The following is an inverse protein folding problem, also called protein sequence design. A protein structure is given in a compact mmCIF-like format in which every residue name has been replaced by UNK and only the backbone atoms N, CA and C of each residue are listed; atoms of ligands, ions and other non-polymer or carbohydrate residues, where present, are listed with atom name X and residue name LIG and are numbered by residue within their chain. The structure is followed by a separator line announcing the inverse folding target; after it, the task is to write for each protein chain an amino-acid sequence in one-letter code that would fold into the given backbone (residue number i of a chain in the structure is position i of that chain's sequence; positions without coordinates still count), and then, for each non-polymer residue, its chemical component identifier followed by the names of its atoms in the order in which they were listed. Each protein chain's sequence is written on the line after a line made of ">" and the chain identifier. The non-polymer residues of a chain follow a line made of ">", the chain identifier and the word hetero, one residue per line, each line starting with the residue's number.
data_IF_960617912065
#
_entry.id   IF_960617912065
#
_cell.length_a   1.000
_cell.length_b   1.000
_cell.length_c   1.000
_cell.angle_alpha   90.00
_cell.angle_beta   90.00
_cell.angle_gamma   90.00
#
_symmetry.space_group_name_H-M   'P 1'
#
loop_
_entity.id
_entity.type
_entity.pdbx_description
1 polymer ?
#
# COMPACT_ATOMS: atom_id res chain seq x y z
N UNK A 1 17.26 -4.32 10.05
CA UNK A 1 17.23 -3.52 8.22
C UNK A 1 18.04 -1.57 8.95
N UNK A 2 18.80 -1.22 7.59
CA UNK A 2 19.26 0.00 7.38
C UNK A 2 18.44 1.09 7.02
N UNK A 3 18.10 1.84 8.02
CA UNK A 3 16.88 2.90 7.23
C UNK A 3 17.32 3.87 7.00
N UNK A 4 17.46 4.53 5.67
CA UNK A 4 18.22 5.88 5.10
C UNK A 4 16.78 6.71 4.88
N UNK A 5 16.99 7.83 5.83
CA UNK A 5 15.50 9.06 5.23
C UNK A 5 16.12 10.19 6.27
N UNK A 6 15.52 11.44 6.00
CA UNK A 6 15.57 12.88 6.06
C UNK A 6 15.02 13.14 7.22
N UNK A 7 14.13 12.46 8.07
CA UNK A 7 13.54 12.51 9.20
C UNK A 7 14.17 11.26 10.03
N UNK A 8 13.29 11.61 10.94
CA UNK A 8 13.06 10.39 12.09
C UNK A 8 11.64 9.91 12.36
N UNK A 9 11.15 9.17 12.54
CA UNK A 9 10.01 8.87 13.28
C UNK A 9 9.93 7.87 14.46
N UNK A 10 8.87 7.53 15.30
CA UNK A 10 9.13 6.56 16.75
C UNK A 10 8.74 5.46 16.46
N UNK A 11 9.47 4.59 15.05
CA UNK A 11 9.70 3.13 15.45
C UNK A 11 11.58 3.25 14.90
N UNK A 12 12.31 4.60 14.35
CA UNK A 12 13.23 4.40 13.90
C UNK A 12 14.52 3.88 15.04
N UNK A 13 14.15 3.99 16.31
CA UNK A 13 15.31 3.85 17.27
C UNK A 13 14.89 2.23 17.42
N UNK A 14 13.86 1.51 16.95
CA UNK A 14 14.14 0.14 17.03
C UNK A 14 15.47 -0.35 16.49
N UNK A 15 15.77 -0.09 14.93
CA UNK A 15 17.40 -0.30 15.32
C UNK A 15 18.23 -0.78 16.14
N UNK A 16 18.34 -0.19 17.13
CA UNK A 16 19.30 -0.35 18.47
C UNK A 16 18.91 -1.65 19.35
N UNK A 17 17.28 -2.01 19.20
CA UNK A 17 17.12 -3.31 19.55
C UNK A 17 17.08 -4.40 18.91
N UNK A 18 17.04 -4.09 17.70
CA UNK A 18 16.99 -5.69 16.81
C UNK A 18 17.78 -5.64 15.97
N UNK A 19 19.09 -5.17 15.63
CA UNK A 19 20.19 -4.53 14.90
C UNK A 19 19.63 -4.08 13.82
N UNK A 20 21.40 -3.62 13.39
CA UNK A 20 21.32 -3.23 11.62
C UNK A 20 21.53 -4.07 11.17
N UNK A 21 21.07 -4.11 9.65
CA UNK A 21 21.18 -5.26 8.68
C UNK A 21 21.33 -4.26 7.50
N UNK A 22 23.18 -4.26 6.61
CA UNK A 22 23.00 -3.67 5.47
C UNK A 22 22.80 -4.04 4.20
N UNK A 23 21.90 -5.06 4.39
CA UNK A 23 21.53 -5.91 3.03
C UNK A 23 20.05 -5.35 2.88
N UNK A 24 19.16 -5.27 4.27
CA UNK A 24 18.29 -4.57 4.05
C UNK A 24 17.56 -3.00 4.28
N UNK A 25 17.97 -2.95 2.84
CA UNK A 25 17.80 -0.84 2.96
C UNK A 25 16.74 -0.55 2.72
N UNK A 26 15.76 0.43 3.74
CA UNK A 26 14.82 0.96 3.45
C UNK A 26 14.96 2.24 3.28
N UNK A 27 14.93 3.04 2.05
CA UNK A 27 14.83 4.33 1.40
C UNK A 27 13.85 5.03 1.73
N UNK A 28 13.59 5.44 2.80
CA UNK A 28 12.29 6.53 3.25
C UNK A 28 12.37 7.72 2.73
N UNK A 29 11.39 7.83 1.87
CA UNK A 29 11.50 9.38 0.71
C UNK A 29 10.01 9.52 0.85
N UNK A 30 9.80 10.62 1.56
CA UNK A 30 8.20 11.01 1.10
C UNK A 30 7.76 11.79 0.17
N UNK A 31 6.66 11.68 -0.30
CA UNK A 31 6.12 11.95 -1.86
C UNK A 31 4.66 11.96 -1.61
N UNK A 32 3.47 12.84 -2.50
CA UNK A 32 2.46 12.43 -2.91
C UNK A 32 2.25 12.15 -4.40
N UNK A 33 1.36 11.27 -4.46
CA UNK A 33 0.37 11.52 -5.96
C UNK A 33 -0.96 11.63 -5.96
N UNK A 34 -1.79 12.00 -6.49
CA UNK A 34 -3.14 12.16 -6.44
C UNK A 34 -3.75 11.45 -7.84
N UNK A 35 -4.89 10.97 -7.35
CA UNK A 35 -5.54 9.50 -8.37
C UNK A 35 -6.80 10.08 -8.67
N UNK A 36 -7.80 10.18 -9.77
CA UNK A 36 -8.76 10.91 -10.29
C UNK A 36 -10.23 8.99 -10.08
N UNK A 37 -9.29 8.39 -9.44
CA UNK A 37 -10.33 7.24 -8.99
C UNK A 37 -9.43 6.27 -7.93
N UNK A 38 -10.45 5.72 -7.31
CA UNK A 38 -9.87 4.65 -6.30
C UNK A 38 -10.05 3.00 -6.59
N UNK A 39 -10.91 2.90 -8.17
CA UNK A 39 -10.68 2.16 -8.48
C UNK A 39 -10.14 2.74 -10.46
N UNK A 40 -9.19 2.12 -10.40
CA UNK A 40 -8.14 2.91 -11.72
C UNK A 40 -8.92 1.82 -12.76
N UNK A 41 -9.81 2.68 -12.92
CA UNK A 41 -10.33 1.86 -14.65
C UNK A 41 -9.58 1.91 -15.57
N UNK A 42 -9.88 0.52 -16.50
CA UNK A 42 -8.92 0.14 -18.02
C UNK A 42 -9.42 0.81 -18.71
N UNK A 43 -10.57 1.61 -18.62
CA UNK A 43 -11.29 1.93 -20.07
C UNK A 43 -11.16 3.39 -20.67
N UNK A 44 -9.83 4.22 -19.57
CA UNK A 44 -9.30 5.36 -19.96
C UNK A 44 -7.93 5.07 -19.67
N UNK A 45 -7.61 4.64 -21.34
CA UNK A 45 -5.74 4.26 -21.60
C UNK A 45 -5.01 5.50 -20.88
N UNK A 46 -5.52 6.27 -20.20
CA UNK A 46 -4.58 7.41 -19.43
C UNK A 46 -4.19 6.68 -17.84
N UNK A 47 -3.11 7.08 -17.19
CA UNK A 47 -2.52 7.21 -16.09
C UNK A 47 -3.60 8.13 -15.35
N UNK A 48 -4.10 7.52 -14.98
CA UNK A 48 -5.03 8.54 -13.63
C UNK A 48 -4.43 9.18 -12.59
N UNK A 49 -3.12 8.77 -12.84
CA UNK A 49 -1.90 9.34 -11.66
C UNK A 49 -1.59 10.75 -11.81
N UNK A 50 -1.82 11.67 -11.05
CA UNK A 50 -1.58 12.90 -11.12
C UNK A 50 -0.37 13.44 -10.20
N UNK A 51 0.86 13.80 -10.54
CA UNK A 51 2.04 14.42 -10.05
C UNK A 51 1.60 15.22 -9.25
N UNK A 52 1.78 15.94 -7.59
CA UNK A 52 2.06 16.76 -7.01
C UNK A 52 1.78 18.32 -7.76
N UNK A 53 2.97 18.45 -8.66
CA UNK A 53 3.60 19.58 -9.13
C UNK A 53 2.34 19.81 -10.27
N UNK A 54 1.78 18.64 -10.68
CA UNK A 54 0.90 18.97 -11.86
C UNK A 54 -0.77 18.91 -11.28
N UNK A 55 -1.23 18.66 -9.91
CA UNK A 55 -1.92 18.65 -8.85
C UNK A 55 -1.87 20.03 -8.22
N UNK A 56 -1.07 20.87 -7.94
CA UNK A 56 -0.85 21.70 -7.54
C UNK A 56 -1.01 23.33 -8.48
N UNK A 57 -0.15 22.93 -10.05
CA UNK A 57 -0.44 23.92 -10.90
C UNK A 57 -2.11 23.59 -11.93
N UNK A 58 -2.58 22.89 -12.11
CA UNK A 58 -3.66 22.54 -12.75
C UNK A 58 -5.05 22.64 -12.01
N UNK A 59 -4.96 21.73 -10.97
CA UNK A 59 -6.44 21.48 -10.28
C UNK A 59 -6.89 22.19 -9.57
N UNK A 60 -5.84 22.70 -8.83
CA UNK A 60 -6.14 23.42 -7.18
C UNK A 60 -7.19 24.15 -7.29
N UNK A 61 -7.62 25.15 -8.36
CA UNK A 61 -8.82 26.25 -8.70
C UNK A 61 -10.27 25.20 -9.22
N UNK A 62 -10.55 24.09 -9.46
CA UNK A 62 -11.59 23.49 -9.39
C UNK A 62 -11.79 22.19 -8.95
N UNK A 63 -11.03 22.42 -7.34
CA UNK A 63 -12.15 21.31 -6.90
C UNK A 63 -12.30 21.18 -5.31
N UNK A 64 -13.07 20.36 -4.82
CA UNK A 64 -13.57 20.77 -3.77
C UNK A 64 -13.11 19.74 -2.76
N UNK A 65 -12.52 20.16 -1.47
CA UNK A 65 -12.46 19.28 -0.40
C UNK A 65 -13.35 18.17 0.38
N UNK A 66 -13.42 17.23 0.59
CA UNK A 66 -13.51 16.71 1.43
C UNK A 66 -14.27 17.64 2.92
N UNK A 67 -15.01 18.00 3.02
CA UNK A 67 -15.67 18.58 4.81
C UNK A 67 -16.28 18.06 5.61
N UNK A 68 -15.90 16.45 5.75
CA UNK A 68 -15.74 15.68 7.12
C UNK A 68 -15.74 16.01 8.44
N UNK A 69 -15.99 15.87 9.23
CA UNK A 69 -15.80 15.96 10.38
C UNK A 69 -14.66 14.97 11.48
N UNK A 70 -15.27 13.86 10.78
CA UNK A 70 -14.39 12.35 11.01
C UNK A 70 -13.42 12.12 9.89
N UNK A 71 -12.21 11.88 9.49
CA UNK A 71 -11.59 11.43 8.71
C UNK A 71 -11.37 9.74 8.27
N UNK A 72 -12.08 8.88 7.54
CA UNK A 72 -11.43 7.86 7.85
C UNK A 72 -10.05 7.88 6.46
N UNK A 73 -8.97 7.05 6.79
CA UNK A 73 -7.82 6.83 5.73
C UNK A 73 -7.57 5.32 5.90
N UNK A 74 -6.68 4.72 5.02
CA UNK A 74 -5.55 3.61 5.14
C UNK A 74 -4.48 3.96 4.73
N UNK A 75 -3.51 3.33 5.82
CA UNK A 75 -2.24 2.79 5.76
C UNK A 75 -2.25 1.73 5.46
N UNK A 76 -1.36 1.45 4.64
CA UNK A 76 -0.57 0.48 3.93
C UNK A 76 0.94 0.35 4.59
N UNK A 77 1.14 -0.96 5.28
CA UNK A 77 2.11 -1.26 6.08
C UNK A 77 2.68 -2.27 5.99
N UNK A 78 3.79 -2.52 5.16
CA UNK A 78 4.31 -3.86 5.18
C UNK A 78 3.35 -4.58 4.03
N UNK A 79 2.83 -5.83 4.53
CA UNK A 79 1.86 -6.40 3.92
C UNK A 79 0.28 -5.90 4.76
N UNK A 80 0.49 -5.66 5.44
CA UNK A 80 -1.04 -5.01 6.54
C UNK A 80 -1.25 -4.19 5.69
N UNK A 81 -3.02 -3.96 6.17
CA UNK A 81 -3.23 -2.81 5.93
C UNK A 81 -4.69 -2.46 7.28
N UNK A 82 -4.15 -1.18 7.59
CA UNK A 82 -4.74 -0.42 9.23
C UNK A 82 -5.60 0.95 8.32
N UNK A 83 -6.86 0.96 9.69
CA UNK A 83 -7.59 1.58 9.16
C UNK A 83 -7.34 2.75 10.38
N UNK A 84 -7.32 4.19 9.90
CA UNK A 84 -7.19 5.19 10.44
C UNK A 84 -8.41 5.94 10.42
N UNK A 85 -8.71 6.10 11.80
CA UNK A 85 -9.94 7.41 12.30
C UNK A 85 -9.41 8.49 12.67
N UNK A 86 -9.59 9.55 12.37
CA UNK A 86 -9.19 11.20 12.40
C UNK A 86 -10.40 11.51 13.33
N UNK A 87 -10.09 11.90 14.19
CA UNK A 87 -10.85 12.81 15.28
C UNK A 87 -10.94 13.66 15.81
N UNK A 88 -11.43 14.88 16.27
CA UNK A 88 -10.61 15.89 17.24
C UNK A 88 -10.06 15.63 18.16
N UNK A 89 -10.22 14.49 18.87
CA UNK A 89 -9.29 14.09 20.11
C UNK A 89 -8.72 12.99 19.91
N UNK A 90 -8.26 12.83 18.81
CA UNK A 90 -6.90 12.41 18.23
C UNK A 90 -7.10 11.06 16.99
N UNK A 91 -6.43 10.63 16.74
CA UNK A 91 -6.23 9.27 15.68
C UNK A 91 -6.30 7.89 16.31
N UNK A 92 -8.18 7.01 16.09
CA UNK A 92 -7.65 6.38 16.73
C UNK A 92 -7.60 4.68 14.86
N UNK A 93 -7.68 3.94 15.28
CA UNK A 93 -7.01 2.77 14.66
C UNK A 93 -7.89 1.50 14.84
N UNK A 94 -8.27 0.67 13.93
CA UNK A 94 -8.78 -0.49 13.92
C UNK A 94 -8.64 -1.73 15.42
N UNK A 95 -7.37 -1.00 16.02
CA UNK A 95 -6.91 -2.11 16.94
C UNK A 95 -7.73 -1.55 18.09
N UNK A 96 -7.97 -0.22 18.45
CA UNK A 96 -8.92 0.42 19.35
C UNK A 96 -10.03 -0.22 19.61
N UNK A 97 -10.63 -0.49 18.16
CA UNK A 97 -12.16 -1.34 18.33
C UNK A 97 -12.68 -2.67 19.04
N UNK A 98 -13.09 -2.00 20.18
CA UNK A 98 -13.91 -2.97 20.79
C UNK A 98 -15.19 -3.59 20.10
N UNK A 99 -15.88 -2.92 19.01
CA UNK A 99 -17.13 -3.71 17.82
C UNK A 99 -16.51 -3.00 16.55
N UNK A 100 -16.90 -3.75 15.79
CA UNK A 100 -17.19 -3.26 14.04
C UNK A 100 -18.58 -3.96 14.12
N UNK A 101 -19.89 -2.78 13.44
CA UNK A 101 -20.95 -2.72 13.48
C UNK A 101 -21.43 -2.60 12.43
N UNK A 102 -22.53 -3.17 11.00
CA UNK A 102 -22.65 -2.56 9.94
C UNK A 102 -23.74 -1.67 10.00
N UNK A 103 -23.68 -0.51 10.13
CA UNK A 103 -25.23 -0.12 9.76
C UNK A 103 -25.77 -0.18 8.41
N UNK A 104 -27.34 -0.44 8.36
CA UNK A 104 -27.94 -0.30 7.59
C UNK A 104 -28.02 0.64 6.69
N UNK A 105 -26.90 1.60 6.24
CA UNK A 105 -27.72 2.52 5.33
C UNK A 105 -28.82 2.33 4.32
N UNK A 106 -29.57 3.76 4.59
CA UNK A 106 -30.92 3.67 3.74
C UNK A 106 -31.19 3.42 1.95
N UNK A 107 -29.27 3.38 1.45
CA UNK A 107 -29.52 3.11 -0.02
C UNK A 107 -28.60 1.75 -0.14
N UNK A 108 -28.58 1.07 -0.56
CA UNK A 108 -27.72 -0.01 -1.14
C UNK A 108 -26.40 -0.32 -1.63
N UNK A 109 -25.78 1.23 -1.74
CA UNK A 109 -24.77 1.79 -2.35
C UNK A 109 -23.73 2.65 -1.55
N UNK A 110 -24.64 3.01 -0.21
CA UNK A 110 -23.91 3.50 0.69
C UNK A 110 -24.04 3.14 2.50
N UNK A 111 -23.26 1.32 2.07
CA UNK A 111 -23.37 0.80 3.96
C UNK A 111 -22.45 1.98 4.32
N UNK A 112 -22.50 2.81 5.12
CA UNK A 112 -22.19 3.24 6.39
C UNK A 112 -21.61 1.96 7.69
N UNK A 113 -20.37 1.77 7.95
CA UNK A 113 -20.05 1.30 9.42
C UNK A 113 -19.95 1.82 10.33
N UNK A 114 -20.41 1.46 11.59
CA UNK A 114 -20.08 1.87 12.70
C UNK A 114 -19.29 1.72 13.64
N UNK A 115 -18.04 1.75 14.14
CA UNK A 115 -17.44 1.59 14.85
C UNK A 115 -17.48 1.84 16.50
N UNK A 116 -17.16 1.30 17.08
CA UNK A 116 -17.06 1.36 19.02
C UNK A 116 -15.55 0.68 18.96
N UNK A 117 -14.83 2.17 19.57
CA UNK A 117 -13.61 2.11 20.63
C UNK A 117 -13.56 1.61 21.32
N UNK A 118 -12.67 1.16 22.11
CA UNK A 118 -12.42 0.53 23.83
C UNK A 118 -12.71 1.67 24.72
N UNK A 119 -13.12 3.22 24.47
CA UNK A 119 -13.08 4.18 25.38
C UNK A 119 -14.92 4.40 25.22
N UNK A 120 -16.04 3.62 24.32
CA UNK A 120 -16.94 3.56 24.54
C UNK A 120 -17.53 4.67 22.96
N UNK A 121 -16.96 5.12 22.52
CA UNK A 121 -17.12 5.96 21.36
C UNK A 121 -17.63 5.17 20.16
N UNK A 122 -18.25 6.02 19.26
CA UNK A 122 -18.76 5.22 18.29
C UNK A 122 -18.48 6.62 17.17
N UNK A 123 -17.97 5.78 15.89
CA UNK A 123 -17.51 6.37 14.73
C UNK A 123 -18.19 5.66 13.67
N UNK A 124 -19.01 6.66 12.79
CA UNK A 124 -19.48 6.34 11.99
C UNK A 124 -18.52 6.47 11.09
N UNK A 125 -18.33 5.05 9.86
CA UNK A 125 -17.31 5.43 8.85
C UNK A 125 -17.92 5.75 7.82
N UNK A 126 -18.04 6.91 7.17
CA UNK A 126 -18.07 7.46 6.35
C UNK A 126 -16.88 7.14 5.24
N UNK A 127 -17.28 6.53 4.15
CA UNK A 127 -15.86 5.98 3.12
C UNK A 127 -16.70 5.92 1.42
N UNK A 128 -15.79 6.94 1.11
CA UNK A 128 -16.08 6.48 -0.61
C UNK A 128 -15.50 4.88 -1.42
N UNK A 129 -14.77 4.33 0.03
CA UNK A 129 -14.31 3.19 -0.57
C UNK A 129 -15.72 2.21 0.01
N UNK A 130 -16.71 2.25 -0.16
CA UNK A 130 -18.00 1.46 0.70
C UNK A 130 -17.89 -0.16 -0.27
N UNK A 131 -17.73 0.13 -1.60
CA UNK A 131 -17.82 -0.84 -2.50
C UNK A 131 -16.66 -1.79 -2.45
N UNK A 132 -15.61 -1.42 -1.81
CA UNK A 132 -14.16 -2.60 -1.19
C UNK A 132 -14.22 -3.21 0.01
N UNK A 133 -15.23 -2.91 0.90
CA UNK A 133 -15.42 -3.00 2.58
C UNK A 133 -14.67 -4.63 2.66
N UNK A 134 -15.29 -5.59 1.86
CA UNK A 134 -15.07 -6.58 2.04
C UNK A 134 -13.09 -6.92 2.28
N UNK A 135 -12.60 -6.48 0.89
CA UNK A 135 -11.06 -6.19 0.73
C UNK A 135 -10.46 -5.34 1.86
N UNK A 136 -11.17 -4.41 2.13
CA UNK A 136 -10.90 -3.32 3.48
C UNK A 136 -10.73 -3.49 4.44
N UNK A 137 -11.46 -4.68 4.94
CA UNK A 137 -11.35 -4.91 6.20
C UNK A 137 -11.14 -6.56 6.10
N UNK A 138 -10.06 -7.11 4.97
CA UNK A 138 -9.46 -8.06 5.28
C UNK A 138 -8.08 -7.91 5.81
N UNK A 139 -8.05 -6.10 6.11
CA UNK A 139 -6.37 -5.94 6.95
C UNK A 139 -5.47 -6.17 5.66
N UNK A 140 -5.51 -6.65 4.55
CA UNK A 140 -4.25 -7.28 3.55
C UNK A 140 -4.43 -6.77 2.37
N UNK A 141 -3.16 -6.09 2.16
CA UNK A 141 -2.61 -4.98 1.02
C UNK A 141 -2.87 -5.70 -0.05
N UNK A 142 -2.00 -6.79 0.00
CA UNK A 142 -2.28 -8.08 -1.94
C UNK A 142 -4.29 -7.87 -2.01
N UNK A 143 -4.87 -8.03 -1.39
CA UNK A 143 -6.15 -7.85 -1.05
C UNK A 143 -7.12 -6.94 -1.75
N UNK A 144 -6.36 -5.64 -1.21
CA UNK A 144 -6.85 -4.44 -1.55
C UNK A 144 -6.60 -4.40 -3.06
N UNK A 145 -5.15 -4.35 -2.92
CA UNK A 145 -4.64 -3.82 -4.70
C UNK A 145 -5.13 -4.79 -5.42
N UNK A 146 -5.74 -6.49 -4.93
CA UNK A 146 -5.93 -7.11 -6.14
C UNK A 146 -7.11 -6.59 -7.17
N UNK A 147 -7.69 -5.62 -6.00
CA UNK A 147 -9.47 -4.97 -6.80
C UNK A 147 -8.75 -3.90 -7.41
N UNK A 148 -8.02 -3.19 -7.30
CA UNK A 148 -7.31 -2.29 -8.17
C UNK A 148 -6.49 -2.99 -9.22
N UNK A 149 -6.98 -2.18 -10.69
CA UNK A 149 -6.39 -2.30 -12.04
C UNK A 149 -5.15 -1.82 -12.45
N UNK A 150 -4.41 -1.68 -11.36
CA UNK A 150 -2.71 -1.38 -11.27
C UNK A 150 -1.90 -2.19 -12.04
N UNK A 151 -0.68 -1.86 -13.06
CA UNK A 151 -0.15 -2.58 -13.46
C UNK A 151 0.96 -3.36 -12.39
N UNK A 152 1.06 -4.57 -12.36
CA UNK A 152 1.88 -5.35 -11.45
C UNK A 152 3.32 -4.93 -10.90
N UNK A 153 3.85 -4.22 -12.26
CA UNK A 153 5.40 -3.40 -12.59
C UNK A 153 5.38 -2.03 -11.57
N UNK A 154 4.06 -1.72 -11.37
CA UNK A 154 3.83 -0.02 -10.48
C UNK A 154 5.08 -0.07 -9.13
N UNK A 155 4.95 1.27 -9.15
CA UNK A 155 5.92 1.15 -7.96
C UNK A 155 5.16 0.73 -7.22
N UNK A 156 4.11 1.32 -6.54
CA UNK A 156 2.93 1.24 -5.13
C UNK A 156 2.96 -0.48 -4.96
N UNK A 157 3.21 -1.08 -5.62
CA UNK A 157 3.50 -2.69 -5.41
C UNK A 157 5.07 -2.86 -4.43
N UNK A 158 5.73 -1.70 -4.66
CA UNK A 158 7.26 -2.21 -3.88
C UNK A 158 7.39 -1.07 -2.87
N UNK A 159 6.58 -0.37 -2.48
CA UNK A 159 6.38 0.89 -1.24
C UNK A 159 6.33 0.40 -0.27
N UNK A 160 6.99 0.16 0.48
CA UNK A 160 6.54 -0.39 2.03
C UNK A 160 5.40 0.03 3.14
N UNK A 161 5.40 1.49 2.74
CA UNK A 161 4.36 2.80 3.56
C UNK A 161 3.95 3.00 2.80
N UNK A 162 2.47 3.28 2.34
CA UNK A 162 1.47 4.28 1.56
C UNK A 162 0.27 4.49 2.96
N UNK A 163 0.00 6.00 2.45
CA UNK A 163 -1.21 6.38 2.96
C UNK A 163 -1.94 6.92 2.32
N UNK A 164 -3.26 6.46 2.02
CA UNK A 164 -4.47 6.35 1.55
C UNK A 164 -5.51 7.27 1.78
N UNK A 165 -5.92 8.42 1.20
CA UNK A 165 -7.06 9.42 1.72
C UNK A 165 -7.96 9.52 0.41
N UNK A 166 -9.31 9.65 1.07
CA UNK A 166 -10.06 10.23 0.23
C UNK A 166 -9.51 11.70 0.19
N UNK A 167 -9.46 12.69 -1.11
CA UNK A 167 -8.85 13.85 -0.91
C UNK A 167 -10.22 14.96 -1.13
N UNK A 168 -10.96 14.69 -2.03
CA UNK A 168 -11.98 15.17 -2.68
C UNK A 168 -12.46 14.69 -3.52
N UNK A 169 -13.35 15.59 -4.52
CA UNK A 169 -13.84 15.97 -5.69
C UNK A 169 -13.54 16.51 -6.85
N UNK A 170 -12.94 16.35 -8.13
CA UNK A 170 -12.56 17.52 -9.06
C UNK A 170 -13.91 18.06 -9.57
N UNK A 171 -13.75 19.42 -10.45
CA UNK A 171 -14.71 19.55 -10.51
C UNK A 171 -14.48 19.84 -12.51
N UNK A 172 -14.69 19.18 -13.30
CA UNK A 172 -14.95 19.74 -14.62
C UNK A 172 -16.04 20.18 -15.10
N UNK A 173 -16.04 21.81 -15.95
CA UNK A 173 -17.03 22.73 -16.09
C UNK A 173 -17.41 21.71 -17.43
N UNK A 174 -16.96 20.96 -17.83
CA UNK A 174 -16.97 20.47 -19.23
C UNK A 174 -17.53 18.92 -19.30
N UNK A 175 -17.63 18.21 -17.70
CA UNK A 175 -18.21 16.97 -17.56
C UNK A 175 -19.28 17.10 -16.84
N UNK A 176 -20.23 16.17 -17.01
CA UNK A 176 -21.58 15.81 -16.27
C UNK A 176 -21.27 15.47 -14.28
N UNK A 177 -20.38 14.62 -14.66
CA UNK A 177 -20.18 14.27 -13.54
C UNK A 177 -18.90 14.65 -12.39
N UNK A 178 -18.87 14.86 -11.05
CA UNK A 178 -17.46 15.10 -9.92
C UNK A 178 -16.45 13.69 -10.21
N UNK A 179 -15.21 13.86 -10.60
CA UNK A 179 -14.30 12.77 -10.44
C UNK A 179 -13.78 12.33 -8.77
N UNK A 180 -13.74 11.28 -8.02
CA UNK A 180 -13.27 11.09 -6.79
C UNK A 180 -12.23 11.52 -6.91
N UNK A 181 -11.08 12.72 -5.75
CA UNK A 181 -9.66 12.61 -5.97
C UNK A 181 -9.48 11.78 -4.36
N UNK A 182 -7.78 10.91 -5.12
CA UNK A 182 -7.57 10.32 -3.58
C UNK A 182 -6.20 10.91 -3.89
N UNK A 183 -5.55 10.71 -2.53
CA UNK A 183 -3.85 11.14 -2.05
C UNK A 183 -3.46 10.38 -1.88
N UNK A 184 -2.14 9.83 -2.27
CA UNK A 184 -1.67 8.89 -1.99
C UNK A 184 -0.23 9.32 -1.26
N UNK A 185 -0.20 9.03 -0.56
CA UNK A 185 1.16 10.15 0.41
C UNK A 185 2.38 8.57 0.70
N UNK A 186 3.62 8.61 0.05
CA UNK A 186 4.19 7.33 0.42
C UNK A 186 4.99 7.45 1.29
N UNK A 187 5.26 6.52 2.15
CA UNK A 187 6.36 6.61 3.28
C UNK A 187 5.95 8.00 4.27
N UNK A 188 4.66 8.41 4.87
CA UNK A 188 4.49 9.34 5.59
C UNK A 188 5.44 9.23 6.84
N UNK A 189 5.19 10.59 7.46
CA UNK A 189 5.94 10.41 9.13
C UNK A 189 4.65 10.44 9.73
N UNK A 190 5.00 8.94 10.48
CA UNK A 190 3.64 8.67 11.46
C UNK A 190 3.68 9.78 12.75
N UNK A 191 4.09 10.00 13.16
CA UNK A 191 4.79 10.68 14.58
C UNK A 191 3.51 12.34 14.51
N UNK A 192 4.46 12.75 13.29
CA UNK A 192 3.63 14.13 12.17
C UNK A 192 2.46 14.59 12.21
N UNK A 193 1.98 12.92 11.76
CA UNK A 193 0.39 13.08 11.78
C UNK A 193 -0.59 12.52 13.18
N UNK A 194 0.68 12.57 14.41
CA UNK A 194 -0.18 12.17 15.37
C UNK A 194 -0.91 10.83 15.51
N UNK A 195 -0.24 9.47 14.27
CA UNK A 195 -0.70 8.50 14.40
C UNK A 195 0.41 7.49 15.05
N UNK A 196 -0.35 6.93 16.20
CA UNK A 196 1.09 6.10 17.07
C UNK A 196 0.56 4.73 16.95
N UNK A 197 1.26 3.41 16.55
CA UNK A 197 0.77 2.17 16.56
C UNK A 197 1.97 1.91 17.52
N UNK A 198 2.01 0.51 17.85
CA UNK A 198 3.16 -0.37 18.74
C UNK A 198 4.14 -0.20 17.24
N UNK A 199 5.62 0.16 17.75
CA UNK A 199 6.55 1.01 17.13
C UNK A 199 7.20 -0.77 16.96
N UNK A 200 7.00 -2.18 17.77
CA UNK A 200 7.70 -3.28 17.20
C UNK A 200 6.60 -3.99 16.16
N UNK A 201 5.53 -3.42 16.07
CA UNK A 201 4.68 -4.24 15.29
C UNK A 201 4.80 -3.61 13.57
N UNK A 202 5.04 -1.78 13.82
CA UNK A 202 5.58 -1.25 12.60
C UNK A 202 6.71 -1.58 12.03
N UNK A 203 8.22 -1.95 12.85
CA UNK A 203 9.60 -1.98 12.67
C UNK A 203 9.59 -3.94 12.12
N UNK A 204 8.71 -4.87 12.66
CA UNK A 204 8.63 -5.68 12.01
C UNK A 204 7.61 -6.19 10.89
N UNK A 205 6.77 -5.61 10.69
CA UNK A 205 5.87 -5.73 9.51
C UNK A 205 7.26 -5.02 8.38
N UNK A 206 7.34 -3.60 8.56
CA UNK A 206 8.71 -3.29 7.16
C UNK A 206 10.18 -4.53 6.71
N UNK A 207 10.30 -5.04 8.04
CA UNK A 207 11.35 -5.86 8.08
C UNK A 207 10.80 -7.08 7.21
N UNK A 208 9.66 -7.79 7.84
CA UNK A 208 9.06 -8.51 6.72
C UNK A 208 8.65 -8.42 4.96
N UNK A 209 8.51 -7.36 4.90
CA UNK A 209 8.05 -7.04 3.40
C UNK A 209 9.31 -6.79 2.31
N UNK A 210 9.92 -5.99 3.62
CA UNK A 210 11.01 -5.64 2.49
C UNK A 210 12.03 -7.28 1.93
N UNK A 211 12.19 -7.76 3.43
CA UNK A 211 13.06 -9.18 3.23
C UNK A 211 12.21 -10.31 2.40
N UNK A 212 10.87 -10.37 1.92
CA UNK A 212 10.50 -10.61 0.79
C UNK A 212 10.52 -10.29 -0.28
N UNK A 213 10.37 -9.17 -0.95
CA UNK A 213 10.82 -8.07 -1.63
C UNK A 213 12.38 -8.51 -2.30
N UNK A 214 13.54 -8.38 -1.55
CA UNK A 214 14.75 -8.82 -1.70
C UNK A 214 14.20 -10.32 -2.51
N UNK A 215 13.98 -11.31 -1.45
CA UNK A 215 13.83 -12.76 -1.76
C UNK A 215 13.50 -12.78 -3.20
N UNK A 216 11.87 -12.07 -3.43
CA UNK A 216 11.47 -12.13 -4.60
C UNK A 216 12.87 -11.74 -5.70
N UNK A 217 13.53 -10.75 -5.52
CA UNK A 217 14.31 -10.54 -6.79
C UNK A 217 15.72 -11.42 -6.59
N UNK A 218 16.21 -11.94 -5.55
CA UNK A 218 17.26 -13.13 -5.32
C UNK A 218 16.43 -14.30 -6.24
N UNK A 219 15.54 -14.92 -6.56
CA UNK A 219 15.46 -15.92 -7.69
C UNK A 219 15.38 -15.47 -8.74
N UNK A 220 16.66 -15.80 -9.21
CA UNK A 220 17.15 -16.21 -10.68
C UNK A 220 16.14 -16.59 -11.63
N UNK A 221 16.38 -16.26 -12.91
CA UNK A 221 15.58 -16.68 -13.60
C UNK A 221 15.70 -18.70 -13.46
N UNK A 222 14.54 -19.18 -14.05
CA UNK A 222 15.06 -20.91 -14.12
C UNK A 222 16.12 -20.87 -15.26
N UNK A 223 17.20 -20.90 -15.56
CA UNK A 223 18.81 -21.36 -15.93
C UNK A 223 18.50 -22.48 -16.57
N UNK A 224 17.77 -22.53 -17.70
CA UNK A 224 17.47 -24.27 -17.89
C UNK A 224 19.09 -25.36 -17.98
N UNK A 225 19.04 -26.17 -17.68
CA UNK A 225 20.34 -27.22 -17.71
C UNK A 225 20.84 -26.73 -18.48
N UNK A 226 21.00 -26.69 -19.24
CA UNK A 226 21.68 -26.95 -20.79
C UNK A 226 22.59 -25.59 -20.53
N UNK A 227 21.82 -24.31 -20.69
CA UNK A 227 22.39 -22.66 -19.63
C UNK A 227 23.50 -23.18 -18.98
N UNK A 228 23.09 -23.71 -17.55
CA UNK A 228 24.01 -24.74 -16.21
C UNK A 228 24.91 -25.42 -16.41
N UNK A 229 25.03 -25.65 -17.64
CA UNK A 229 26.16 -26.68 -17.88
C UNK A 229 26.99 -26.02 -18.65
N UNK A 230 26.62 -24.97 -19.90
CA UNK A 230 27.34 -23.87 -20.48
C UNK A 230 27.93 -22.82 -19.64
N UNK A 231 27.18 -22.14 -18.86
CA UNK A 231 27.58 -21.54 -17.79
C UNK A 231 28.82 -21.95 -16.89
N UNK A 232 28.96 -23.02 -16.23
CA UNK A 232 29.74 -23.95 -15.72
C UNK A 232 31.05 -24.44 -16.99
N UNK A 233 31.10 -23.92 -18.08
CA UNK A 233 32.26 -24.53 -19.26
C UNK A 233 32.23 -26.17 -18.96
N UNK A 234 31.12 -26.53 -18.89
CA UNK A 234 30.77 -28.17 -19.54
C UNK A 234 30.75 -27.79 -21.42
N UNK A 235 30.80 -28.76 -22.02
CA UNK A 235 30.41 -29.01 -23.40
C UNK A 235 28.99 -30.13 -23.21
N UNK A 236 28.34 -29.27 -24.02
CA UNK A 236 27.29 -30.08 -24.36
C UNK A 236 26.99 -31.09 -25.28
N UNK A 237 28.15 -31.66 -25.69
CA UNK A 237 28.31 -32.96 -26.36
C UNK A 237 29.52 -33.48 -25.47
N UNK A 238 27.87 -34.89 -25.84
CA UNK A 238 28.21 -36.39 -25.47
C UNK A 238 28.90 -36.80 -23.64
N UNK A 239 28.42 -37.26 -23.17
CA UNK A 239 28.90 -37.61 -21.96
C UNK A 239 30.63 -38.60 -21.95
N UNK A 240 31.86 -38.44 -21.82
CA UNK A 240 32.55 -39.39 -21.30
C UNK A 240 32.36 -40.65 -21.09
N UNK A 241 31.14 -40.96 -20.70
CA UNK A 241 30.68 -42.51 -20.89
C UNK A 241 30.89 -43.23 -21.86
N UNK A 242 31.91 -44.34 -22.47
CA UNK A 242 31.48 -45.12 -23.32
C UNK A 242 30.78 -45.72 -24.18
N UNK A 243 29.53 -45.68 -25.14
CA UNK A 243 28.39 -45.83 -25.37
C UNK A 243 28.48 -47.96 -25.41
N UNK A 244 27.85 -48.39 -24.37
CA UNK A 244 27.94 -49.85 -24.21
C UNK A 244 27.31 -50.34 -24.99
N UNK A 245 27.84 -51.30 -26.07
CA UNK A 245 26.79 -51.70 -27.34
C UNK A 245 25.47 -52.48 -26.48
N UNK A 246 24.19 -52.70 -26.85
CA UNK A 246 23.90 -53.61 -26.49
C UNK A 246 23.71 -54.64 -27.13
N UNK A 247 23.80 -55.92 -26.37
CA UNK A 247 24.10 -57.02 -26.77
C UNK A 247 22.57 -56.86 -27.38
N UNK A 248 23.09 -58.39 -28.91
CA UNK A 248 22.00 -58.26 -29.77
C UNK A 248 20.77 -59.38 -29.11
#
# INVERSE_FOLDING_TARGET
>A
MKIISKFKDFYDYKVAKYGMDEKLVYTRKTYCEYFESFVIDVYTASDDRISEENFNKNLKENFEYFKGINFHKILILGEKLIHLFFTENGVYTHFDAKKLDVSKGTYQSYYSKEITFNDGRNFEITTDFGYAWDKLFSYDRKKLFSSMRIDKSDIIFNEPMILIEYFGKSYNKNLKYHHPLYKFTYNPNLSQMGVYIDEDFIWQSLVEFLSNKRSEKEISPEVSNENKILSKGFDLKTSFRPNMKKKK
#
